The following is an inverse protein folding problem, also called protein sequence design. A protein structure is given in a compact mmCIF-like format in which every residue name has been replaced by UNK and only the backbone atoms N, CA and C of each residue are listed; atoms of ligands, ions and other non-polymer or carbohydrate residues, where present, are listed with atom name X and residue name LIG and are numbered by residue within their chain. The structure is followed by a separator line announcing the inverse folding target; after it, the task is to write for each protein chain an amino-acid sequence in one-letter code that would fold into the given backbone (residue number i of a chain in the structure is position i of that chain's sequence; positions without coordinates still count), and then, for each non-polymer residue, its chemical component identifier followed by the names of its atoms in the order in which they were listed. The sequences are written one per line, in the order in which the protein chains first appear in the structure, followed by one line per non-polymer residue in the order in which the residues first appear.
data_IF_743683917021
#
_entry.id   IF_743683917021
#
_cell.length_a   1.000
_cell.length_b   1.000
_cell.length_c   1.000
_cell.angle_alpha   90.00
_cell.angle_beta   90.00
_cell.angle_gamma   90.00
#
_symmetry.space_group_name_H-M   'P 1'
#
loop_
_entity.id
_entity.type
_entity.pdbx_description
1 polymer ?
#
# COMPACT_ATOMS: atom_id res chain seq x y z
N UNK A 1 28.72 0.89 21.55
CA UNK A 1 29.07 0.42 19.84
C UNK A 1 27.42 0.83 19.64
N UNK A 2 26.99 1.50 18.34
CA UNK A 2 25.72 1.41 17.63
C UNK A 2 25.93 -0.20 16.66
N UNK A 3 24.56 -0.94 17.14
CA UNK A 3 24.09 -2.08 16.22
C UNK A 3 23.46 -1.98 14.56
N UNK A 4 23.57 -2.21 13.84
CA UNK A 4 23.34 -2.24 12.47
C UNK A 4 21.80 -2.63 12.82
N UNK A 5 20.93 -1.91 12.46
CA UNK A 5 19.61 -2.22 12.01
C UNK A 5 19.36 -1.87 10.34
N UNK A 6 17.75 -2.04 9.86
CA UNK A 6 17.28 -2.11 8.55
C UNK A 6 15.94 -0.92 9.08
N UNK A 7 16.31 -0.05 8.55
CA UNK A 7 15.14 0.81 8.43
C UNK A 7 14.20 0.65 7.16
N UNK A 8 12.96 0.29 7.52
CA UNK A 8 11.58 0.11 6.54
C UNK A 8 10.27 1.18 7.13
N UNK A 9 9.36 1.50 5.84
CA UNK A 9 8.53 2.10 5.94
C UNK A 9 7.23 1.22 5.50
N UNK A 10 6.04 1.25 6.40
CA UNK A 10 4.63 0.48 5.74
C UNK A 10 3.45 1.71 5.21
N UNK A 11 3.28 1.55 3.90
CA UNK A 11 2.15 2.52 3.71
C UNK A 11 1.01 1.36 4.10
N UNK A 12 -0.42 1.62 4.08
CA UNK A 12 -1.37 1.30 3.68
C UNK A 12 -2.80 2.19 2.81
N UNK A 13 -2.96 1.37 1.96
CA UNK A 13 -4.28 1.42 1.23
C UNK A 13 -5.33 0.63 1.36
N UNK A 14 -6.54 1.49 0.75
CA UNK A 14 -7.49 0.38 0.76
C UNK A 14 -8.48 0.33 -0.08
N UNK A 15 -7.66 0.94 -1.73
CA UNK A 15 -8.43 1.31 -2.80
C UNK A 15 -7.31 1.21 -3.36
N UNK A 16 -7.43 0.45 -4.99
CA UNK A 16 -6.74 0.68 -6.10
C UNK A 16 -6.33 1.69 -6.46
N UNK A 17 -4.89 2.09 -6.17
CA UNK A 17 -4.47 3.63 -7.18
C UNK A 17 -4.42 3.20 -8.10
N UNK A 18 -4.47 4.37 -9.28
CA UNK A 18 -4.05 5.05 -10.71
C UNK A 18 -2.94 4.41 -10.75
N UNK A 19 -2.35 3.54 -11.57
CA UNK A 19 -1.05 3.51 -12.00
C UNK A 19 -1.09 3.46 -13.55
N UNK A 20 -0.02 3.85 -13.88
CA UNK A 20 0.78 4.10 -15.36
C UNK A 20 2.03 2.43 -15.61
N UNK A 21 1.52 2.53 -17.09
CA UNK A 21 2.64 1.41 -17.44
C UNK A 21 3.85 1.93 -17.88
N UNK A 22 5.10 1.34 -16.86
CA UNK A 22 6.25 1.80 -16.84
C UNK A 22 7.30 0.77 -18.14
N UNK A 23 8.51 0.95 -18.19
CA UNK A 23 9.53 -0.31 -18.80
C UNK A 23 9.45 -1.45 -18.01
N UNK A 24 9.34 -2.59 -19.15
CA UNK A 24 9.41 -3.92 -18.16
C UNK A 24 7.88 -4.09 -17.81
N UNK A 25 6.41 -3.80 -18.53
CA UNK A 25 5.44 -3.65 -17.90
C UNK A 25 5.15 -3.42 -16.75
N UNK A 26 6.05 -2.74 -16.04
CA UNK A 26 6.24 -3.23 -14.48
C UNK A 26 4.87 -1.17 -13.88
N UNK A 27 4.25 -1.42 -12.93
CA UNK A 27 3.33 -1.02 -12.74
C UNK A 27 4.16 0.51 -11.61
N UNK A 28 3.37 1.81 -12.11
CA UNK A 28 4.06 3.05 -11.23
C UNK A 28 2.77 3.66 -11.37
N UNK A 29 3.02 3.78 -9.49
CA UNK A 29 1.70 4.99 -9.04
C UNK A 29 2.26 5.50 -7.58
N UNK A 30 1.33 6.33 -7.88
CA UNK A 30 1.83 7.22 -6.01
C UNK A 30 0.85 7.43 -5.12
N UNK A 31 1.06 7.43 -4.00
CA UNK A 31 0.46 7.00 -2.43
C UNK A 31 0.41 8.56 -2.15
N UNK A 32 -0.50 9.25 -1.98
CA UNK A 32 -0.79 10.42 -0.97
C UNK A 32 -0.89 9.80 0.12
N UNK A 33 0.00 10.14 1.54
CA UNK A 33 -0.08 10.07 2.84
C UNK A 33 -0.09 11.41 3.60
N UNK A 34 -0.60 11.99 2.73
CA UNK A 34 -1.10 13.89 3.64
C UNK A 34 0.81 14.59 3.64
N UNK A 35 1.14 14.46 4.14
CA UNK A 35 2.34 15.08 3.90
C UNK A 35 3.81 14.94 2.89
N UNK A 36 3.45 13.71 2.36
CA UNK A 36 4.07 13.09 1.83
C UNK A 36 3.67 12.39 0.18
N UNK A 37 3.74 12.43 -0.55
CA UNK A 37 3.64 11.62 -1.90
C UNK A 37 4.78 10.90 -2.15
N UNK A 38 4.21 9.36 -2.05
CA UNK A 38 5.14 8.21 -2.00
C UNK A 38 5.36 7.89 -3.76
N UNK A 39 5.81 7.45 -4.13
CA UNK A 39 6.20 7.17 -5.46
C UNK A 39 6.61 5.27 -5.71
N UNK A 40 5.55 4.46 -6.36
CA UNK A 40 6.10 3.30 -5.71
C UNK A 40 6.00 2.40 -7.18
N UNK A 41 7.32 1.93 -7.52
CA UNK A 41 7.17 0.85 -9.01
C UNK A 41 7.25 -0.83 -8.54
N UNK A 42 6.13 -1.58 -9.06
CA UNK A 42 6.10 -3.01 -8.83
C UNK A 42 5.90 -3.65 -9.94
N UNK A 43 6.48 -5.02 -9.78
CA UNK A 43 6.34 -6.04 -11.13
C UNK A 43 4.96 -6.45 -11.20
N UNK A 44 4.43 -6.60 -12.72
CA UNK A 44 3.20 -7.04 -12.77
C UNK A 44 2.64 -8.17 -11.94
N UNK A 45 3.49 -8.86 -11.53
CA UNK A 45 2.90 -10.26 -10.57
C UNK A 45 2.54 -9.81 -9.23
N UNK A 46 3.52 -8.53 -8.82
CA UNK A 46 2.71 -7.47 -7.58
C UNK A 46 1.17 -7.04 -7.46
N UNK A 47 1.81 -6.34 -8.49
CA UNK A 47 0.45 -5.40 -9.07
C UNK A 47 -1.14 -6.03 -8.95
N UNK A 48 -0.82 -7.34 -10.05
CA UNK A 48 -2.25 -8.36 -9.82
C UNK A 48 -2.47 -8.90 -8.67
N UNK A 49 -2.21 -8.94 -7.38
CA UNK A 49 -2.30 -8.94 -6.53
C UNK A 49 -3.26 -8.08 -5.76
N UNK A 50 -3.17 -6.85 -6.03
CA UNK A 50 -3.84 -5.70 -5.97
C UNK A 50 -4.88 -5.80 -6.81
N UNK A 51 -4.99 -5.90 -8.04
CA UNK A 51 -6.07 -5.91 -8.57
C UNK A 51 -7.14 -7.58 -8.56
N UNK A 52 -6.66 -8.54 -8.01
CA UNK A 52 -7.34 -9.36 -7.31
C UNK A 52 -7.87 -8.78 -5.87
N UNK A 53 -7.24 -8.10 -5.20
CA UNK A 53 -7.51 -7.98 -3.89
C UNK A 53 -9.11 -6.77 -4.03
N UNK A 54 -9.55 -5.89 -5.13
CA UNK A 54 -10.10 -4.93 -5.75
C UNK A 54 -11.08 -5.98 -6.81
N UNK A 55 -11.22 -7.03 -7.13
CA UNK A 55 -12.46 -7.50 -7.32
C UNK A 55 -12.82 -8.48 -6.49
N UNK A 56 -11.99 -9.31 -5.83
CA UNK A 56 -12.92 -10.33 -4.98
C UNK A 56 -12.75 -10.06 -3.48
N UNK A 57 -12.74 -8.81 -2.85
CA UNK A 57 -12.87 -8.97 -1.46
C UNK A 57 -13.84 -7.32 -1.10
N UNK A 58 -14.86 -7.50 -0.71
CA UNK A 58 -15.52 -6.07 -0.86
C UNK A 58 -15.19 -5.28 0.16
N UNK A 59 -14.15 -5.70 1.21
CA UNK A 59 -13.21 -4.80 1.46
C UNK A 59 -11.90 -5.09 1.63
N UNK A 60 -10.82 -4.95 1.64
CA UNK A 60 -9.72 -4.92 1.59
C UNK A 60 -8.78 -3.78 1.89
N UNK A 61 -7.52 -3.92 2.99
CA UNK A 61 -6.23 -3.59 3.30
C UNK A 61 -4.92 -3.94 2.38
N UNK A 62 -4.42 -3.72 1.52
CA UNK A 62 -2.80 -3.72 1.13
C UNK A 62 -1.80 -2.95 2.34
N UNK A 63 -1.19 -3.72 2.81
CA UNK A 63 0.55 -3.02 3.32
C UNK A 63 0.91 -3.27 2.22
N UNK A 64 1.82 -2.14 2.04
CA UNK A 64 2.94 -1.49 0.85
C UNK A 64 3.96 -1.84 2.11
N UNK A 65 5.16 -2.38 1.83
CA UNK A 65 6.29 -2.37 2.66
C UNK A 65 7.60 -1.85 1.89
N UNK A 66 8.35 -1.10 2.48
CA UNK A 66 9.72 -0.83 1.58
C UNK A 66 10.84 -0.39 2.45
N UNK A 67 11.78 -0.15 1.72
CA UNK A 67 12.47 1.01 1.93
C UNK A 67 12.64 2.20 1.45
N UNK A 68 13.25 3.93 2.55
CA UNK A 68 12.96 4.84 1.53
C UNK A 68 14.16 4.97 0.84
N UNK A 69 13.64 5.64 -0.23
CA UNK A 69 15.05 5.21 -1.24
C UNK A 69 15.23 7.03 -1.86
N UNK A 70 15.26 7.02 -3.06
CA UNK A 70 15.70 8.73 -3.64
C UNK A 70 14.39 9.57 -2.83
N UNK A 71 14.65 11.28 -2.44
CA UNK A 71 13.65 11.98 -2.26
C UNK A 71 13.53 12.75 -3.82
N UNK A 72 12.25 12.92 -3.59
CA UNK A 72 11.30 13.22 -5.02
C UNK A 72 10.97 14.64 -4.13
N UNK A 73 10.53 15.76 -4.72
CA UNK A 73 9.73 16.78 -4.56
C UNK A 73 8.72 16.84 -3.90
N UNK A 74 7.86 15.83 -3.61
CA UNK A 74 7.17 15.91 -2.94
C UNK A 74 6.97 14.64 -1.60
N UNK A 75 7.65 13.93 -1.53
CA UNK A 75 7.94 12.60 -0.75
C UNK A 75 9.39 11.83 -0.88
N UNK A 76 9.03 10.48 -1.10
CA UNK A 76 10.27 9.64 -1.57
C UNK A 76 9.86 8.45 -2.61
N UNK A 77 10.85 7.81 -2.82
CA UNK A 77 10.53 6.91 -3.75
C UNK A 77 10.56 5.63 -2.82
N UNK A 78 9.84 5.02 -3.34
CA UNK A 78 9.56 3.43 -2.19
C UNK A 78 10.65 2.42 -2.45
N UNK A 79 11.60 2.08 -2.07
CA UNK A 79 12.72 1.01 -3.00
C UNK A 79 12.30 -0.25 -1.90
N UNK A 80 12.35 -1.40 -2.85
CA UNK A 80 12.09 -2.67 -3.28
C UNK A 80 10.46 -3.20 -2.45
N UNK A 81 9.31 -2.71 -2.95
CA UNK A 81 8.46 -2.60 -2.73
C UNK A 81 7.98 -3.92 -2.64
N UNK A 82 7.19 -4.16 -1.12
CA UNK A 82 6.39 -5.88 -1.47
C UNK A 82 5.10 -5.44 -0.40
N UNK A 83 3.93 -6.28 -1.41
CA UNK A 83 2.88 -5.45 -0.85
C UNK A 83 2.40 -7.27 -0.57
N UNK A 84 1.41 -7.19 0.73
CA UNK A 84 0.30 -8.15 1.30
C UNK A 84 -1.21 -7.82 1.37
N UNK A 85 -2.27 -8.10 1.10
CA UNK A 85 -3.38 -7.57 1.01
C UNK A 85 -3.83 -8.68 2.19
N UNK A 86 -4.97 -7.62 2.89
CA UNK A 86 -5.53 -8.99 3.80
C UNK A 86 -6.70 -8.54 3.55
N UNK A 87 -7.60 -9.53 3.37
CA UNK A 87 -9.43 -9.38 3.22
C UNK A 87 -10.13 -8.67 5.02
N UNK A 88 -10.95 -7.85 4.24
CA UNK A 88 -11.58 -7.71 5.61
C UNK A 88 -13.12 -7.81 6.08
N UNK A 89 -13.53 -8.39 6.78
CA UNK A 89 -14.91 -8.91 7.12
C UNK A 89 -15.66 -7.07 7.37
N UNK A 90 -17.20 -6.84 7.09
CA UNK A 90 -17.69 -6.28 7.32
C UNK A 90 -18.12 -6.19 9.05
N UNK A 91 -17.51 -5.78 9.92
CA UNK A 91 -17.57 -5.86 11.33
C UNK A 91 -19.12 -5.49 11.39
N UNK A 92 -19.64 -6.68 12.16
CA UNK A 92 -21.66 -6.25 12.35
C UNK A 92 -21.26 -5.06 13.03
N UNK A 93 -22.45 -4.56 13.15
CA UNK A 93 -23.13 -2.97 13.93
C UNK A 93 -22.63 -3.44 15.32
N UNK A 94 -22.06 -2.97 16.00
CA UNK A 94 -22.18 -3.95 17.41
C UNK A 94 -23.37 -3.57 18.36
N UNK A 95 -24.37 -4.04 18.47
CA UNK A 95 -25.68 -3.83 19.08
C UNK A 95 -25.20 -2.52 19.57
N UNK A 96 -26.17 -1.35 19.24
CA UNK A 96 -26.37 -0.07 20.64
C UNK A 96 -26.94 -0.84 21.68
N UNK A 97 -26.53 -0.61 23.12
CA UNK A 97 -27.48 -0.80 24.22
C UNK A 97 -28.19 0.29 23.89
N UNK A 98 -29.46 -0.37 24.11
CA UNK A 98 -30.36 0.28 23.95
C UNK A 98 -30.47 0.73 25.88
N UNK A 99 -30.40 2.28 25.69
CA UNK A 99 -31.03 2.90 27.28
C UNK A 99 -32.37 2.59 27.65
N UNK A 100 -32.84 2.03 28.53
CA UNK A 100 -33.72 1.78 29.38
C UNK A 100 -33.97 3.20 30.21
#
# INVERSE_FOLDING_TARGET
MPVSGKLEVTIKINELPEAETVENNWKHFEIDCGTHVVSVTVKPKIWKKLEEAQANFPMWVAAIAGKIGAQTATGFVLDEPNIQVFERKPKEPKPEPQAS
#
